data_IF_291915150894
#
_entry.id   IF_291915150894
#
_cell.length_a   1.000
_cell.length_b   1.000
_cell.length_c   1.000
_cell.angle_alpha   90.00
_cell.angle_beta   90.00
_cell.angle_gamma   90.00
#
_symmetry.space_group_name_H-M   'P 1'
#
loop_
_entity.id
_entity.type
_entity.pdbx_description
1 polymer ?
#
# COMPACT_ATOMS: atom_id res chain seq x y z
N UNK A 1 -12.71 21.75 -73.47
CA UNK A 1 -11.87 21.38 -72.38
C UNK A 1 -11.23 22.05 -71.75
N UNK A 2 -11.68 22.43 -70.36
CA UNK A 2 -10.46 22.81 -69.61
C UNK A 2 -11.08 22.45 -68.27
N UNK A 3 -10.20 21.87 -67.50
CA UNK A 3 -10.64 21.30 -66.04
C UNK A 3 -10.68 22.59 -65.06
N UNK A 4 -11.95 22.45 -64.36
CA UNK A 4 -12.15 23.23 -63.57
C UNK A 4 -11.73 22.20 -62.30
N UNK A 5 -10.16 22.65 -61.51
CA UNK A 5 -10.44 22.12 -59.93
C UNK A 5 -11.09 22.70 -58.91
N UNK A 6 -11.50 21.74 -58.60
CA UNK A 6 -12.59 22.32 -57.13
C UNK A 6 -11.20 21.97 -56.09
N UNK A 7 -10.88 22.89 -55.38
CA UNK A 7 -10.20 23.07 -54.25
C UNK A 7 -10.66 22.57 -53.00
N UNK A 8 -10.97 21.70 -52.32
CA UNK A 8 -11.89 21.39 -51.21
C UNK A 8 -10.56 21.70 -50.18
N UNK A 9 -11.10 23.19 -49.41
CA UNK A 9 -10.66 23.51 -48.21
C UNK A 9 -11.18 22.88 -46.62
N UNK A 10 -10.21 21.88 -46.92
CA UNK A 10 -10.17 20.88 -45.57
C UNK A 10 -9.48 21.67 -44.42
N UNK A 11 -11.15 22.63 -44.10
CA UNK A 11 -10.82 23.53 -42.32
C UNK A 11 -10.59 22.57 -41.48
N UNK A 12 -8.93 22.18 -41.10
CA UNK A 12 -8.83 21.57 -40.09
C UNK A 12 -9.21 22.55 -38.74
N UNK A 13 -10.69 21.73 -38.33
CA UNK A 13 -10.64 22.66 -37.26
C UNK A 13 -9.96 21.95 -35.99
N UNK A 14 -8.48 22.46 -35.98
CA UNK A 14 -7.82 22.26 -34.61
C UNK A 14 -8.56 22.95 -33.64
N UNK A 15 -9.14 22.39 -33.24
CA UNK A 15 -10.03 22.65 -31.55
C UNK A 15 -9.18 22.84 -30.61
N UNK A 16 -8.32 24.08 -30.48
CA UNK A 16 -7.54 24.55 -29.12
C UNK A 16 -8.22 23.18 -27.79
N UNK A 17 -7.79 22.01 -27.75
CA UNK A 17 -8.66 21.57 -26.11
C UNK A 17 -7.79 22.56 -25.31
N UNK A 18 -8.46 23.05 -24.35
CA UNK A 18 -7.46 24.36 -23.69
C UNK A 18 -6.96 22.88 -22.59
N UNK A 19 -5.71 23.48 -22.30
CA UNK A 19 -4.61 22.70 -21.44
C UNK A 19 -4.72 23.15 -19.93
N UNK A 20 -5.54 22.49 -19.32
CA UNK A 20 -5.75 22.73 -17.60
C UNK A 20 -4.49 22.69 -17.43
N UNK A 21 -3.96 24.27 -16.96
CA UNK A 21 -2.78 24.31 -16.47
C UNK A 21 -2.93 24.12 -14.82
N UNK A 22 -2.90 22.91 -14.50
CA UNK A 22 -2.76 22.43 -13.34
C UNK A 22 -1.71 23.46 -12.55
N UNK A 23 -2.09 24.48 -11.63
CA UNK A 23 -1.35 25.26 -11.16
C UNK A 23 -0.34 24.36 -9.65
N UNK A 24 0.65 24.91 -9.78
CA UNK A 24 1.56 23.79 -8.35
C UNK A 24 0.46 24.22 -7.43
N UNK A 25 0.48 23.02 -6.80
CA UNK A 25 -0.39 22.78 -5.51
C UNK A 25 0.76 23.21 -4.58
N UNK A 26 0.38 24.23 -3.30
CA UNK A 26 1.52 24.85 -2.26
C UNK A 26 1.54 23.41 -1.10
N UNK A 27 2.13 23.32 -0.72
CA UNK A 27 2.35 22.22 0.68
C UNK A 27 1.61 22.64 1.43
N UNK A 28 1.08 23.81 1.81
CA UNK A 28 -0.14 24.00 2.47
C UNK A 28 -1.27 23.65 2.39
N UNK A 29 -1.56 23.51 1.01
CA UNK A 29 -3.03 22.96 0.47
C UNK A 29 -3.25 21.55 0.35
N UNK A 30 -2.07 20.76 0.46
CA UNK A 30 -2.40 19.43 0.63
C UNK A 30 -2.94 18.95 1.90
N UNK A 31 -3.99 18.66 1.53
CA UNK A 31 -5.05 17.85 2.97
C UNK A 31 -4.25 16.37 3.18
N UNK A 32 -3.92 15.84 2.58
CA UNK A 32 -3.44 14.55 2.43
C UNK A 32 -2.42 13.69 1.54
N UNK A 33 -1.28 13.14 1.74
CA UNK A 33 -0.24 12.65 1.13
C UNK A 33 -0.39 11.24 2.00
N UNK A 34 -0.55 10.60 0.66
CA UNK A 34 -0.92 9.07 0.41
C UNK A 34 0.39 8.48 -0.12
N UNK A 35 0.90 7.10 0.80
CA UNK A 35 2.28 6.82 0.40
C UNK A 35 1.17 5.55 -0.28
N UNK A 36 2.18 4.77 -0.93
CA UNK A 36 1.89 3.40 -1.35
C UNK A 36 3.12 2.49 -1.59
N UNK A 37 3.03 1.38 -1.24
CA UNK A 37 4.17 0.77 -1.47
C UNK A 37 4.21 -1.22 -0.92
N UNK A 38 4.29 -1.84 -1.63
CA UNK A 38 4.00 -3.35 -2.30
C UNK A 38 5.55 -3.88 -2.15
N UNK A 39 5.56 -5.27 -1.78
CA UNK A 39 6.86 -6.63 -1.60
C UNK A 39 7.42 -5.78 -0.67
N UNK A 40 7.02 -4.95 0.39
CA UNK A 40 7.66 -5.04 1.14
C UNK A 40 8.42 -5.59 2.13
N UNK A 41 7.82 -7.14 2.13
CA UNK A 41 8.65 -8.20 2.76
C UNK A 41 10.29 -8.71 1.78
N UNK A 42 9.55 -8.37 0.69
CA UNK A 42 11.01 -9.32 0.17
C UNK A 42 12.58 -9.19 0.26
N UNK A 43 12.73 -7.61 0.48
CA UNK A 43 13.86 -6.91 0.48
C UNK A 43 14.75 -7.58 2.11
N UNK A 44 16.10 -7.96 1.84
CA UNK A 44 16.91 -8.56 3.10
C UNK A 44 16.33 -7.43 4.48
N UNK A 45 16.05 -7.56 5.36
CA UNK A 45 15.54 -7.18 6.48
C UNK A 45 16.75 -6.06 7.03
N UNK A 46 18.07 -6.72 6.93
CA UNK A 46 19.30 -6.37 7.68
C UNK A 46 20.08 -5.29 6.61
N UNK A 47 19.67 -5.08 5.61
CA UNK A 47 20.07 -4.15 4.37
C UNK A 47 19.64 -2.65 4.41
N UNK A 48 20.64 -2.13 3.70
CA UNK A 48 19.12 -0.90 3.69
C UNK A 48 18.30 -0.77 2.91
N UNK A 49 16.59 -0.65 3.36
CA UNK A 49 16.00 -0.64 2.24
C UNK A 49 15.49 0.73 1.64
N UNK A 50 16.29 1.27 0.81
CA UNK A 50 16.16 2.19 -0.10
C UNK A 50 14.80 3.18 -0.27
N UNK A 51 13.94 2.30 -0.62
CA UNK A 51 12.62 2.81 -0.43
C UNK A 51 11.69 2.72 0.40
N UNK A 52 11.84 2.53 1.56
CA UNK A 52 11.14 1.94 3.05
C UNK A 52 11.62 3.73 3.21
N UNK A 53 13.31 4.05 3.48
CA UNK A 53 14.16 4.93 3.99
C UNK A 53 13.44 5.99 3.62
N UNK A 54 13.75 6.01 1.77
CA UNK A 54 12.53 7.38 1.25
C UNK A 54 11.59 7.86 1.39
N UNK A 55 10.55 6.59 1.63
CA UNK A 55 8.92 6.67 1.70
C UNK A 55 9.18 7.72 3.54
N UNK A 56 9.74 6.74 4.47
CA UNK A 56 9.69 6.99 5.80
C UNK A 56 9.94 9.35 6.28
N UNK A 57 11.11 9.24 5.52
CA UNK A 57 11.47 10.85 5.36
C UNK A 57 10.54 11.68 4.37
N UNK A 58 10.16 10.90 3.75
CA UNK A 58 8.75 11.94 2.70
C UNK A 58 7.34 12.13 3.68
N UNK A 59 7.51 10.76 4.25
CA UNK A 59 5.90 10.96 4.93
C UNK A 59 5.81 11.51 6.36
N UNK A 60 7.02 11.81 7.06
CA UNK A 60 7.71 12.49 7.89
C UNK A 60 7.76 13.91 7.82
N UNK A 61 7.52 14.34 6.52
CA UNK A 61 8.01 16.17 6.00
C UNK A 61 6.61 16.19 6.85
N UNK A 62 5.15 16.06 6.74
CA UNK A 62 4.13 16.89 7.61
C UNK A 62 3.10 15.10 7.99
N UNK A 63 3.33 14.55 8.99
CA UNK A 63 2.84 13.40 10.17
C UNK A 63 1.59 13.16 9.96
N UNK A 64 0.95 14.41 10.41
CA UNK A 64 -0.63 14.36 10.55
C UNK A 64 -1.47 14.40 9.60
N UNK A 65 -0.73 14.51 8.13
CA UNK A 65 -1.73 14.79 7.16
C UNK A 65 -1.46 13.31 6.22
N UNK A 66 0.08 12.57 6.48
CA UNK A 66 0.65 11.62 6.07
C UNK A 66 0.33 9.96 6.53
N UNK A 67 -0.38 8.89 5.17
CA UNK A 67 -0.42 7.75 5.62
C UNK A 67 0.06 7.45 4.85
N UNK A 68 0.91 5.89 5.30
CA UNK A 68 1.88 4.58 4.35
C UNK A 68 0.71 4.14 4.55
N UNK A 69 0.50 3.40 3.32
CA UNK A 69 -0.29 2.07 2.69
C UNK A 69 0.61 1.00 2.11
N UNK A 70 0.72 0.06 3.49
CA UNK A 70 1.54 -1.22 2.85
C UNK A 70 0.56 -2.27 1.94
N UNK A 71 0.60 -2.78 0.60
CA UNK A 71 -0.31 -3.07 -0.45
C UNK A 71 -0.15 -4.49 -0.69
N UNK A 72 0.50 -5.37 0.42
CA UNK A 72 0.56 -6.87 0.69
C UNK A 72 1.66 -7.20 0.75
N UNK A 73 1.99 -8.54 0.13
CA UNK A 73 3.53 -9.24 0.58
C UNK A 73 4.21 -8.61 1.30
N UNK A 74 3.78 -8.55 2.90
CA UNK A 74 4.71 -8.26 3.47
C UNK A 74 5.70 -8.93 4.57
N UNK A 75 5.03 -10.25 4.27
CA UNK A 75 6.19 -11.20 4.82
C UNK A 75 6.43 -12.33 3.89
N UNK A 76 7.59 -12.40 3.25
CA UNK A 76 8.00 -13.57 2.25
C UNK A 76 9.05 -14.56 3.04
N UNK A 77 8.64 -15.82 2.66
CA UNK A 77 8.34 -16.17 1.39
C UNK A 77 7.13 -16.80 1.42
N UNK A 78 6.65 -17.18 2.80
CA UNK A 78 5.17 -17.33 3.24
C UNK A 78 4.88 -17.06 4.36
N UNK A 79 4.25 -15.50 4.66
CA UNK A 79 3.58 -15.08 6.02
C UNK A 79 4.07 -15.37 7.48
N UNK A 80 3.81 -15.21 8.40
CA UNK A 80 4.08 -15.95 9.70
C UNK A 80 3.86 -17.14 9.88
N UNK A 81 4.64 -17.82 10.47
CA UNK A 81 4.72 -19.13 11.09
C UNK A 81 4.26 -19.16 12.42
N UNK A 82 3.48 -20.65 12.61
CA UNK A 82 3.05 -20.72 13.78
C UNK A 82 4.47 -20.69 15.03
N UNK A 83 5.55 -21.84 15.01
CA UNK A 83 6.14 -21.97 15.47
C UNK A 83 7.49 -21.04 15.62
N UNK A 84 8.04 -21.10 17.18
CA UNK A 84 9.11 -19.44 17.29
C UNK A 84 10.17 -19.93 16.40
N UNK A 85 10.35 -20.59 15.59
CA UNK A 85 11.29 -20.85 15.23
C UNK A 85 12.43 -20.10 14.06
N UNK A 86 13.65 -20.33 13.51
CA UNK A 86 14.33 -19.41 12.97
C UNK A 86 13.92 -18.33 12.11
N UNK A 87 12.11 -19.63 11.29
CA UNK A 87 11.65 -18.43 10.16
C UNK A 87 10.94 -17.37 10.82
N UNK A 88 10.18 -17.95 11.75
CA UNK A 88 9.63 -16.52 12.79
C UNK A 88 10.15 -15.65 13.15
N UNK A 89 11.41 -16.15 13.70
CA UNK A 89 12.34 -14.55 14.11
C UNK A 89 12.60 -13.88 12.94
N UNK A 90 12.96 -13.89 11.46
CA UNK A 90 12.83 -13.54 10.10
C UNK A 90 12.07 -13.15 9.79
N UNK A 91 10.77 -13.57 9.96
CA UNK A 91 9.16 -13.07 9.90
C UNK A 91 8.80 -11.77 10.25
N UNK A 92 9.41 -12.25 11.50
CA UNK A 92 8.98 -10.84 12.45
C UNK A 92 9.53 -9.53 12.21
N UNK A 93 11.74 -9.78 11.78
CA UNK A 93 12.49 -8.77 12.02
C UNK A 93 11.81 -7.94 10.30
N UNK A 94 10.99 -8.80 9.42
CA UNK A 94 10.56 -8.22 7.96
C UNK A 94 9.45 -7.46 8.36
N UNK A 95 8.48 -7.94 9.00
CA UNK A 95 7.60 -6.96 9.76
C UNK A 95 8.01 -5.86 10.37
N UNK A 96 8.89 -5.67 11.77
CA UNK A 96 9.38 -4.95 12.53
C UNK A 96 10.18 -3.77 11.59
N UNK A 97 10.74 -3.80 10.58
CA UNK A 97 11.14 -2.78 9.87
C UNK A 97 10.74 -2.05 9.21
N UNK A 98 9.06 -2.38 8.80
CA UNK A 98 8.07 -1.98 8.06
C UNK A 98 7.52 -1.09 9.12
N UNK A 99 7.30 -1.32 10.05
CA UNK A 99 6.33 -0.86 11.05
C UNK A 99 7.14 0.07 11.64
N UNK A 100 8.56 0.04 11.56
CA UNK A 100 9.44 1.08 12.27
C UNK A 100 9.58 2.37 11.01
N UNK A 101 9.50 1.92 9.77
CA UNK A 101 9.45 2.72 8.37
C UNK A 101 7.95 4.03 8.60
N UNK A 102 6.91 3.49 9.44
CA UNK A 102 6.58 4.52 9.61
C UNK A 102 6.62 5.67 11.04
N UNK A 103 6.76 6.72 10.31
CA UNK A 103 7.04 8.13 11.31
C UNK A 103 6.35 7.85 12.42
N UNK A 104 6.66 8.96 13.87
CA UNK A 104 5.11 9.11 14.59
C UNK A 104 4.58 9.91 14.08
N UNK A 105 3.36 9.84 13.94
CA UNK A 105 2.12 10.89 14.02
C UNK A 105 1.59 10.54 12.47
N UNK A 106 2.52 9.36 11.72
CA UNK A 106 2.16 8.97 10.66
C UNK A 106 1.29 7.85 10.89
N UNK A 107 0.02 7.56 9.89
CA UNK A 107 -1.13 6.53 9.97
C UNK A 107 -0.44 5.48 9.20
N UNK A 108 -0.24 3.97 9.63
CA UNK A 108 0.24 3.09 8.74
C UNK A 108 -0.75 1.75 8.43
N UNK A 109 -0.89 1.76 7.61
CA UNK A 109 -2.15 0.73 6.75
C UNK A 109 -1.53 -0.38 6.14
N UNK A 110 -1.98 -1.72 6.92
CA UNK A 110 -1.30 -2.89 5.67
C UNK A 110 -2.34 -3.71 5.39
N UNK A 111 -2.50 -4.15 4.00
CA UNK A 111 -3.18 -5.07 3.44
C UNK A 111 -2.55 -6.52 3.26
N UNK A 112 -3.06 -7.98 3.55
CA UNK A 112 -2.09 -8.78 2.98
C UNK A 112 -2.16 -8.75 1.64
N UNK A 113 -1.08 -9.72 1.28
CA UNK A 113 -0.48 -9.97 -0.30
C UNK A 113 -1.01 -12.11 -0.11
N UNK A 114 -0.54 -12.34 -1.40
CA UNK A 114 -0.68 -13.51 -1.30
C UNK A 114 0.01 -14.58 -0.76
N UNK A 115 1.39 -13.40 -0.85
CA UNK A 115 2.99 -14.48 0.28
C UNK A 115 2.53 -14.24 1.79
N UNK A 116 1.67 -13.56 1.95
CA UNK A 116 1.17 -13.54 3.71
C UNK A 116 0.37 -14.92 4.18
N UNK A 117 -0.04 -15.07 2.76
CA UNK A 117 -1.16 -16.34 2.86
C UNK A 117 -0.67 -18.05 3.42
N UNK A 118 0.50 -18.13 4.14
CA UNK A 118 1.13 -19.56 4.25
C UNK A 118 1.33 -19.97 2.32
N UNK A 119 1.58 -19.55 1.51
CA UNK A 119 1.67 -20.44 0.40
C UNK A 119 0.33 -20.90 -0.32
N UNK A 120 -0.69 -20.03 0.00
CA UNK A 120 -2.09 -20.25 -0.04
C UNK A 120 -2.33 -21.79 0.32
N UNK A 121 -1.31 -22.59 1.62
CA UNK A 121 -2.08 -23.59 2.10
C UNK A 121 -2.52 -23.44 3.55
N UNK A 122 -3.12 -24.74 3.83
CA UNK A 122 -4.36 -24.56 4.81
C UNK A 122 -4.28 -23.28 6.49
N UNK A 123 -2.72 -23.61 6.47
CA UNK A 123 -2.72 -22.50 7.55
C UNK A 123 -2.45 -20.72 7.10
N UNK A 124 -3.21 -20.45 6.25
CA UNK A 124 -3.13 -19.14 5.66
C UNK A 124 -4.12 -17.99 6.44
N UNK A 125 -5.05 -18.44 6.61
CA UNK A 125 -5.87 -17.68 7.43
C UNK A 125 -5.46 -17.27 8.77
N UNK A 126 -4.18 -18.46 9.77
CA UNK A 126 -3.81 -18.51 10.71
C UNK A 126 -2.72 -17.59 11.05
N UNK A 127 -2.15 -17.59 9.64
CA UNK A 127 -0.60 -16.35 9.37
C UNK A 127 -1.18 -15.75 9.01
N UNK A 128 -2.18 -15.32 8.41
CA UNK A 128 -2.69 -13.50 8.24
C UNK A 128 -3.12 -12.81 9.80
N UNK A 129 -4.07 -14.15 10.50
CA UNK A 129 -4.25 -13.55 11.84
C UNK A 129 -3.31 -13.39 12.79
N UNK A 130 -1.85 -14.26 12.56
CA UNK A 130 -0.63 -14.07 13.71
C UNK A 130 0.10 -12.49 12.91
N UNK A 131 -0.02 -12.53 11.67
CA UNK A 131 0.49 -10.95 10.97
C UNK A 131 0.20 -10.18 11.77
N UNK A 132 -1.65 -9.76 11.66
CA UNK A 132 -2.10 -8.75 12.42
C UNK A 132 -1.61 -8.24 14.00
N UNK A 133 -1.52 -9.91 14.70
CA UNK A 133 -1.30 -9.66 16.61
C UNK A 133 0.18 -9.18 16.44
N UNK A 134 1.21 -9.52 15.17
CA UNK A 134 2.56 -9.29 15.49
C UNK A 134 2.52 -7.92 15.52
N UNK A 135 1.97 -7.21 14.38
CA UNK A 135 1.45 -5.68 14.00
C UNK A 135 1.41 -4.94 15.20
N UNK A 136 0.05 -5.35 15.31
CA UNK A 136 -0.08 -4.82 16.60
C UNK A 136 0.44 -4.63 18.04
N UNK A 137 1.70 -5.47 17.75
CA UNK A 137 2.69 -5.69 18.94
C UNK A 137 3.68 -4.79 18.86
N UNK A 138 3.84 -4.84 17.43
CA UNK A 138 5.21 -3.77 17.44
C UNK A 138 5.16 -2.74 17.25
N UNK A 139 3.44 -1.77 16.66
CA UNK A 139 3.25 -0.81 16.70
C UNK A 139 3.22 0.23 18.07
N UNK A 140 3.31 -0.72 19.39
CA UNK A 140 3.10 0.44 20.54
C UNK A 140 1.66 1.11 20.57
N UNK A 141 2.07 2.49 20.55
CA UNK A 141 1.38 3.70 20.80
C UNK A 141 0.74 3.90 19.31
N UNK A 142 1.58 3.96 18.13
CA UNK A 142 1.15 4.70 16.91
C UNK A 142 0.12 3.62 16.11
N UNK A 143 -0.68 4.55 15.40
CA UNK A 143 -2.07 4.72 14.62
C UNK A 143 -1.54 3.86 13.63
N UNK A 144 -1.27 2.54 13.84
CA UNK A 144 -1.19 1.13 12.40
C UNK A 144 -1.57 0.11 12.37
N UNK A 145 -2.75 -0.13 11.80
CA UNK A 145 -3.41 -1.67 11.88
C UNK A 145 -3.32 -2.10 10.26
N UNK A 146 -3.98 -3.28 10.62
CA UNK A 146 -4.10 -4.11 9.10
C UNK A 146 -5.73 -4.28 8.90
N UNK A 147 -5.74 -4.06 7.73
CA UNK A 147 -7.23 -4.10 6.99
C UNK A 147 -7.04 -4.70 5.81
N UNK A 148 -8.61 -5.38 5.58
CA UNK A 148 -8.98 -5.92 6.70
C UNK A 148 -8.52 -6.57 8.04
N UNK A 149 -9.30 -6.03 8.75
CA UNK A 149 -8.61 -7.26 10.21
C UNK A 149 -9.66 -8.71 9.78
N UNK A 150 -9.14 -9.26 11.31
CA UNK A 150 -9.14 -10.39 11.98
C UNK A 150 -9.07 -11.66 10.78
N UNK A 151 -8.83 -11.64 9.14
CA UNK A 151 -8.07 -12.09 8.33
C UNK A 151 -9.74 -12.42 7.25
N UNK A 152 -10.76 -11.12 7.79
CA UNK A 152 -11.72 -10.86 7.02
C UNK A 152 -11.78 -10.94 5.32
N UNK A 153 -12.47 -10.56 3.94
CA UNK A 153 -11.67 -10.45 2.92
C UNK A 153 -12.39 -8.88 2.77
N UNK A 154 -12.83 -8.31 3.93
CA UNK A 154 -13.66 -7.03 3.34
C UNK A 154 -15.11 -6.82 2.26
N UNK A 155 -15.41 -5.65 2.37
CA UNK A 155 -14.49 -4.79 1.90
C UNK A 155 -14.57 -4.14 3.88
N UNK A 156 -13.22 -3.41 4.02
CA UNK A 156 -13.37 -2.32 5.17
C UNK A 156 -12.89 -1.00 4.63
N UNK A 157 -13.63 0.19 5.19
CA UNK A 157 -13.48 1.59 4.71
C UNK A 157 -13.11 1.78 5.84
N UNK A 158 -12.07 2.96 5.55
CA UNK A 158 -11.47 3.97 6.35
C UNK A 158 -11.22 5.57 5.22
N UNK A 159 -11.75 6.22 6.38
CA UNK A 159 -12.47 7.99 5.89
C UNK A 159 -11.01 8.84 6.55
N UNK A 160 -10.37 9.64 6.01
CA UNK A 160 -9.35 10.31 5.95
C UNK A 160 -9.84 11.63 5.19
N UNK A 161 -10.15 12.48 5.98
CA UNK A 161 -10.82 13.86 5.48
C UNK A 161 -11.74 13.79 4.16
N UNK A 162 -11.66 13.94 2.70
CA UNK A 162 -11.77 13.94 1.91
C UNK A 162 -11.56 12.51 1.26
N UNK A 163 -10.55 11.70 1.61
CA UNK A 163 -10.41 10.33 1.42
C UNK A 163 -10.91 9.32 1.77
N UNK A 164 -11.58 8.44 1.08
CA UNK A 164 -12.29 7.11 1.32
C UNK A 164 -11.13 5.94 0.95
N UNK A 165 -10.31 5.27 2.06
CA UNK A 165 -10.03 4.12 1.31
C UNK A 165 -10.71 2.78 1.76
N UNK A 166 -10.68 1.87 0.56
CA UNK A 166 -11.24 0.39 0.77
C UNK A 166 -10.79 -0.63 0.75
N UNK A 167 -10.16 -1.39 1.96
CA UNK A 167 -9.83 -2.11 2.08
C UNK A 167 -10.24 -3.44 1.50
N UNK A 168 -9.04 -4.48 0.53
CA UNK A 168 -9.95 -5.82 0.01
C UNK A 168 -8.83 -6.87 0.67
N UNK A 169 -8.75 -7.79 1.26
CA UNK A 169 -7.83 -9.32 1.13
C UNK A 169 -8.13 -9.87 -0.24
N UNK A 170 -7.69 -9.98 -1.52
CA UNK A 170 -8.01 -10.12 -2.47
C UNK A 170 -7.36 -11.78 -2.67
N UNK A 171 -6.63 -12.24 -1.95
CA UNK A 171 -6.33 -14.27 -1.52
C UNK A 171 -7.31 -14.17 -1.06
N UNK A 172 -8.11 -13.65 0.14
CA UNK A 172 -8.97 -14.45 1.02
C UNK A 172 -10.07 -15.03 -0.53
N UNK A 173 -10.37 -14.47 -1.05
CA UNK A 173 -11.64 -15.14 -2.45
C UNK A 173 -10.58 -16.42 -3.31
N UNK A 174 -9.20 -16.56 -3.13
CA UNK A 174 -8.11 -17.30 -4.31
C UNK A 174 -8.42 -18.78 -3.31
N UNK A 175 -8.50 -18.35 -1.75
CA UNK A 175 -7.98 -19.31 -0.84
C UNK A 175 -8.46 -20.70 -0.56
N UNK A 176 -8.45 -21.59 -0.81
CA UNK A 176 -9.28 -23.21 -0.32
C UNK A 176 -9.71 -23.03 0.94
N UNK A 177 -8.85 -22.91 2.51
CA UNK A 177 -9.00 -22.85 3.44
C UNK A 177 -9.38 -21.84 4.43
N UNK A 178 -10.73 -22.32 4.76
CA UNK A 178 -10.98 -20.45 5.59
C UNK A 178 -12.37 -21.32 6.75
#
# INVERSE_FOLDING_TARGET
MSAGACAVAVASLLACVPQQIIGKVEPADIETSLFLIGDAGEPDPRESGAALDSMSAQAATAPARSIIVFLGDNVYPAGIPRDSSVEFADARRRLEVQVNAVPPGVRGIFVPGNHDWARAGPSGLEAVRLQERLIATLRGTRDIRMVPGNGCPGPSTLDVGRLRLIGLDTQWWLHGYI
#
